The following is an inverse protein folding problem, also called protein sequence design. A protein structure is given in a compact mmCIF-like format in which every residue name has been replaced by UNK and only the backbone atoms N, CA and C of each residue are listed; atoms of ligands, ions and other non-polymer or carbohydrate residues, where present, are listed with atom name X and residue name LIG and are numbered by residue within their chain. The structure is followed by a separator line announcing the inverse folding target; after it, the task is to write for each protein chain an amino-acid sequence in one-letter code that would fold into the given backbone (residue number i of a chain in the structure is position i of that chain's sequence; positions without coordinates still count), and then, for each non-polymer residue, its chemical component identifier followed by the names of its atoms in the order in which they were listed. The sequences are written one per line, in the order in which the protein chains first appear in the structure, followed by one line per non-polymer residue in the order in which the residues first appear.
data_IF_313215280777
#
_entry.id   IF_313215280777
#
_cell.length_a   1.000
_cell.length_b   1.000
_cell.length_c   1.000
_cell.angle_alpha   90.00
_cell.angle_beta   90.00
_cell.angle_gamma   90.00
#
_symmetry.space_group_name_H-M   'P 1'
#
loop_
_entity.id
_entity.type
_entity.pdbx_description
1 polymer ?
#
# COMPACT_ATOMS: atom_id res chain seq x y z
N UNK A 1 -16.84 -17.39 -1.65
CA UNK A 1 -15.33 -17.35 -1.31
C UNK A 1 -15.54 -16.66 -0.15
N UNK A 2 -14.41 -16.45 1.07
CA UNK A 2 -14.24 -16.24 2.44
C UNK A 2 -13.51 -14.81 2.37
N UNK A 3 -14.36 -13.76 2.32
CA UNK A 3 -14.01 -12.46 3.13
C UNK A 3 -12.14 -12.23 2.85
N UNK A 4 -11.35 -11.53 2.05
CA UNK A 4 -10.30 -10.84 2.40
C UNK A 4 -10.45 -10.31 3.92
N UNK A 5 -9.16 -10.46 4.64
CA UNK A 5 -9.79 -10.21 6.57
C UNK A 5 -8.54 -10.17 7.04
N UNK A 6 -8.35 -8.32 7.33
CA UNK A 6 -7.21 -7.63 8.17
C UNK A 6 -7.50 -7.55 9.31
N UNK A 7 -6.93 -7.74 10.24
CA UNK A 7 -7.32 -7.36 11.61
C UNK A 7 -6.24 -6.36 12.15
N UNK A 8 -6.58 -5.06 12.75
CA UNK A 8 -5.56 -3.96 12.63
C UNK A 8 -5.28 -4.04 14.53
N UNK A 9 -4.18 -3.86 15.18
CA UNK A 9 -3.48 -3.89 16.39
C UNK A 9 -3.49 -2.21 16.61
N UNK A 10 -3.97 -1.30 17.69
CA UNK A 10 -3.61 0.06 17.21
C UNK A 10 -4.04 0.70 18.88
N UNK A 11 -3.63 1.48 18.55
CA UNK A 11 -3.93 2.66 20.06
C UNK A 11 -4.73 3.84 19.50
N UNK A 12 -4.67 3.57 18.36
CA UNK A 12 -5.56 4.96 17.63
C UNK A 12 -6.60 4.11 16.76
N UNK A 13 -7.77 3.66 17.43
CA UNK A 13 -8.56 3.05 15.87
C UNK A 13 -9.27 4.02 15.34
N UNK A 14 -9.70 5.27 15.90
CA UNK A 14 -10.17 6.34 15.17
C UNK A 14 -9.86 6.65 14.05
N UNK A 15 -8.30 6.28 13.91
CA UNK A 15 -7.90 6.73 12.64
C UNK A 15 -8.34 6.22 11.06
N UNK A 16 -8.65 5.10 11.38
CA UNK A 16 -9.45 4.20 10.23
C UNK A 16 -10.56 4.23 9.96
N UNK A 17 -11.43 5.18 10.70
CA UNK A 17 -12.80 5.48 10.17
C UNK A 17 -13.34 6.18 8.88
N UNK A 18 -12.60 7.34 8.58
CA UNK A 18 -12.98 8.03 7.51
C UNK A 18 -11.71 7.03 6.24
N UNK A 19 -10.84 6.23 6.63
CA UNK A 19 -10.45 5.02 5.45
C UNK A 19 -11.38 4.36 5.26
N UNK A 20 -11.99 3.62 6.01
CA UNK A 20 -12.57 2.81 5.42
C UNK A 20 -14.15 3.38 5.05
N UNK A 21 -14.42 4.31 5.18
CA UNK A 21 -15.88 4.62 4.59
C UNK A 21 -16.17 5.80 3.54
N UNK A 22 -14.64 6.81 3.08
CA UNK A 22 -14.80 7.43 2.21
C UNK A 22 -14.14 7.00 1.08
N UNK A 23 -13.69 7.86 -0.26
CA UNK A 23 -13.66 7.23 -1.56
C UNK A 23 -13.93 6.36 -2.23
N UNK A 24 -13.14 5.79 -2.97
CA UNK A 24 -13.47 4.57 -4.11
C UNK A 24 -13.13 3.37 -3.62
N UNK A 25 -12.07 3.10 -2.55
CA UNK A 25 -11.92 2.16 -2.03
C UNK A 25 -13.11 1.85 -0.79
N UNK A 26 -14.06 2.31 -0.29
CA UNK A 26 -14.82 2.08 0.67
C UNK A 26 -15.97 1.21 -0.04
N UNK A 27 -15.87 0.63 -1.38
CA UNK A 27 -16.44 -0.17 -2.10
C UNK A 27 -16.00 -1.22 -1.60
N UNK A 28 -14.67 -2.25 -1.16
CA UNK A 28 -14.44 -3.36 -0.98
C UNK A 28 -14.64 -3.26 0.16
N UNK A 29 -15.21 -2.71 1.23
CA UNK A 29 -15.79 -2.75 2.88
C UNK A 29 -16.82 -2.83 2.56
N UNK A 30 -17.85 -2.07 2.03
CA UNK A 30 -18.98 -2.08 1.68
C UNK A 30 -20.01 -3.56 1.17
N UNK A 31 -18.91 -4.28 0.59
CA UNK A 31 -19.23 -5.11 -0.84
C UNK A 31 -18.77 -6.48 -0.19
N UNK A 32 -18.08 -6.22 1.32
CA UNK A 32 -17.53 -7.21 2.14
C UNK A 32 -16.40 -8.09 1.38
N UNK A 33 -15.38 -7.79 0.55
CA UNK A 33 -14.85 -8.34 -0.27
C UNK A 33 -13.18 -8.04 0.54
N UNK A 34 -13.51 -7.40 1.33
CA UNK A 34 -12.20 -6.60 2.44
C UNK A 34 -13.08 -6.04 3.75
N UNK A 35 -13.10 -7.33 4.19
CA UNK A 35 -13.06 -7.26 6.13
C UNK A 35 -12.06 -6.12 7.19
N UNK A 36 -11.99 -5.18 7.40
CA UNK A 36 -10.97 -4.54 8.60
C UNK A 36 -11.65 -4.73 9.45
N UNK A 37 -10.93 -5.38 10.54
CA UNK A 37 -11.76 -5.37 12.46
C UNK A 37 -10.70 -5.03 13.02
N UNK A 38 -10.73 -3.79 14.02
CA UNK A 38 -9.84 -2.60 14.94
C UNK A 38 -9.89 -3.31 16.22
N UNK A 39 -8.81 -3.44 16.94
CA UNK A 39 -8.37 -4.10 18.05
C UNK A 39 -7.94 -2.93 18.66
N UNK A 40 -8.67 -2.12 19.55
CA UNK A 40 -7.92 -1.05 20.44
C UNK A 40 -6.57 -1.65 21.46
N UNK A 41 -5.68 -1.61 21.61
CA UNK A 41 -4.51 -2.13 22.08
C UNK A 41 -4.46 -2.15 23.31
N UNK A 42 -4.96 -0.76 23.91
CA UNK A 42 -5.35 -0.72 25.54
C UNK A 42 -6.57 -1.27 26.30
N UNK A 43 -7.39 -2.11 25.34
CA UNK A 43 -8.86 -2.72 25.90
C UNK A 43 -7.77 -4.12 26.58
N UNK A 44 -6.80 -4.39 26.26
CA UNK A 44 -5.84 -5.59 26.49
C UNK A 44 -4.79 -5.32 27.63
N UNK A 45 -4.76 -4.42 28.03
CA UNK A 45 -4.02 -3.60 29.33
C UNK A 45 -4.35 -4.29 30.61
N UNK A 46 -3.92 -4.73 31.69
CA UNK A 46 -4.15 -5.62 32.63
C UNK A 46 -4.14 -4.46 34.40
N UNK A 47 -3.51 -2.82 33.43
CA UNK A 47 -3.51 -2.04 34.66
C UNK A 47 -4.80 -1.48 34.95
N UNK A 48 -4.67 -0.88 35.66
CA UNK A 48 -5.88 0.77 36.12
C UNK A 48 -5.69 1.86 35.21
N UNK A 49 -4.59 1.92 34.77
CA UNK A 49 -3.98 3.13 33.63
C UNK A 49 -4.08 2.98 32.37
N UNK A 50 -4.45 1.44 32.16
CA UNK A 50 -4.18 1.03 30.90
C UNK A 50 -3.37 1.13 29.84
N UNK A 51 -2.41 1.14 30.47
CA UNK A 51 -0.73 1.13 30.29
C UNK A 51 -0.15 -0.07 28.87
N UNK A 52 0.30 0.37 27.93
CA UNK A 52 1.03 -0.62 26.93
C UNK A 52 2.40 -0.37 26.70
N UNK A 53 3.07 0.68 27.33
CA UNK A 53 4.14 0.94 26.96
C UNK A 53 5.16 1.11 28.21
N UNK A 54 6.50 1.23 27.99
CA UNK A 54 7.42 1.47 29.07
C UNK A 54 9.03 2.02 29.02
N UNK A 55 9.82 2.57 29.69
CA UNK A 55 10.80 2.63 29.27
C UNK A 55 11.83 1.40 28.81
N UNK A 56 12.76 1.93 27.81
CA UNK A 56 13.42 1.46 26.96
C UNK A 56 14.66 0.38 28.41
N UNK A 57 15.27 -0.84 28.37
CA UNK A 57 16.51 -1.29 29.20
C UNK A 57 17.26 -0.97 28.38
N UNK A 58 18.46 -0.34 28.93
CA UNK A 58 19.27 0.39 28.91
C UNK A 58 19.50 1.97 28.74
N UNK A 59 17.97 2.25 29.08
CA UNK A 59 17.62 3.79 29.40
C UNK A 59 18.04 4.80 27.53
N UNK A 60 17.47 5.86 27.70
CA UNK A 60 17.05 5.87 26.16
C UNK A 60 16.52 7.19 26.16
N UNK A 61 15.68 7.79 25.48
CA UNK A 61 14.76 8.78 25.49
C UNK A 61 13.01 7.60 24.71
N UNK A 62 12.50 7.94 24.82
CA UNK A 62 10.93 7.43 24.33
C UNK A 62 10.37 6.34 25.52
N UNK A 63 9.76 5.64 24.98
CA UNK A 63 9.07 4.39 25.66
C UNK A 63 9.20 3.27 24.23
N UNK A 64 8.83 2.00 24.81
CA UNK A 64 9.05 0.60 23.74
C UNK A 64 7.58 0.10 24.57
N UNK A 65 6.61 -0.03 23.16
CA UNK A 65 5.09 -1.01 23.48
C UNK A 65 5.86 -2.85 24.20
N UNK A 66 5.09 -2.44 25.64
CA UNK A 66 4.89 -4.17 26.17
C UNK A 66 4.81 -5.18 25.75
N UNK A 67 5.41 -6.63 25.25
CA UNK A 67 5.16 -7.63 25.04
C UNK A 67 3.81 -8.02 25.39
N UNK A 68 3.51 -7.61 26.85
CA UNK A 68 2.17 -8.44 27.32
C UNK A 68 0.53 -7.88 26.82
N UNK A 69 0.56 -6.75 26.44
CA UNK A 69 -0.78 -6.14 26.07
C UNK A 69 -1.01 -6.98 24.39
N UNK A 70 0.02 -6.83 23.96
CA UNK A 70 0.66 -7.04 22.28
C UNK A 70 -0.46 -8.49 21.98
N UNK A 71 0.50 -9.32 23.35
CA UNK A 71 0.27 -10.84 23.27
C UNK A 71 -0.82 -11.07 23.71
N UNK A 72 -1.34 -10.75 24.40
CA UNK A 72 -3.26 -10.78 24.96
C UNK A 72 -3.94 -10.44 23.24
N UNK A 73 -3.72 -9.15 23.10
CA UNK A 73 -4.18 -8.77 21.72
C UNK A 73 -4.38 -9.78 20.49
N UNK A 74 -2.77 -10.44 20.56
CA UNK A 74 -2.71 -11.27 18.69
C UNK A 74 -3.94 -12.57 19.42
N UNK A 75 -3.72 -13.14 21.01
CA UNK A 75 -4.30 -14.06 21.27
C UNK A 75 -5.89 -13.96 20.85
N UNK A 76 -6.41 -12.59 21.41
CA UNK A 76 -7.76 -12.51 20.87
C UNK A 76 -8.13 -12.40 19.21
N UNK A 77 -7.57 -12.29 18.62
CA UNK A 77 -7.58 -11.91 17.26
C UNK A 77 -7.05 -13.07 16.57
N UNK A 78 -6.60 -14.36 16.87
CA UNK A 78 -6.46 -15.95 16.59
C UNK A 78 -7.37 -16.58 17.11
N UNK A 79 -8.07 -16.38 18.09
CA UNK A 79 -9.29 -16.89 18.65
C UNK A 79 -10.70 -16.15 17.58
N UNK A 80 -10.61 -15.21 17.44
CA UNK A 80 -12.03 -14.46 16.49
C UNK A 80 -11.91 -14.93 15.25
N UNK A 81 -10.49 -15.28 14.81
CA UNK A 81 -10.36 -15.82 13.35
C UNK A 81 -10.49 -17.11 13.25
N UNK A 82 -10.30 -17.82 14.47
CA UNK A 82 -10.13 -19.56 14.13
C UNK A 82 -10.07 -20.51 13.14
N UNK A 83 -9.07 -19.93 12.57
CA UNK A 83 -8.00 -20.38 11.05
C UNK A 83 -7.56 -21.64 11.63
N UNK A 84 -7.33 -23.07 10.99
CA UNK A 84 -6.18 -23.87 11.47
C UNK A 84 -5.11 -23.20 10.97
N UNK A 85 -4.42 -22.34 9.77
CA UNK A 85 -3.33 -21.61 9.89
C UNK A 85 -3.51 -20.23 10.13
N UNK A 86 -2.89 -19.61 11.39
CA UNK A 86 -2.66 -18.61 11.52
C UNK A 86 -2.24 -17.57 10.32
N UNK A 87 -2.99 -16.26 10.34
CA UNK A 87 -2.66 -15.38 9.46
C UNK A 87 -1.17 -14.71 10.09
N UNK A 88 -0.46 -14.20 8.94
CA UNK A 88 0.23 -13.61 9.17
C UNK A 88 0.74 -12.45 10.03
N UNK A 89 1.28 -12.23 11.12
CA UNK A 89 1.77 -11.40 11.87
C UNK A 89 2.45 -10.21 11.26
N UNK A 90 2.21 -8.57 10.60
CA UNK A 90 2.73 -7.87 10.16
C UNK A 90 2.77 -6.61 10.88
N UNK A 91 4.58 -6.18 11.41
CA UNK A 91 4.62 -4.95 11.52
C UNK A 91 5.13 -3.75 11.08
N UNK A 92 4.69 -2.70 10.71
CA UNK A 92 5.39 -1.50 10.19
C UNK A 92 6.22 -0.91 10.67
N UNK A 93 7.57 -0.95 9.79
CA UNK A 93 9.03 -1.09 10.54
C UNK A 93 9.62 -0.14 9.68
N UNK A 94 10.59 0.86 10.04
CA UNK A 94 11.91 1.12 8.95
C UNK A 94 12.80 0.27 8.37
N UNK A 95 13.12 -0.57 9.27
CA UNK A 95 14.08 -1.81 9.00
C UNK A 95 13.21 -2.40 7.91
N UNK A 96 11.78 -2.74 7.82
CA UNK A 96 10.93 -3.68 7.00
C UNK A 96 11.18 -3.93 5.50
N UNK A 97 11.06 -4.78 4.68
CA UNK A 97 10.56 -4.82 3.50
C UNK A 97 9.86 -4.04 2.85
N UNK A 98 10.21 -2.90 1.87
CA UNK A 98 9.78 -2.11 1.27
C UNK A 98 8.44 -2.69 0.82
N UNK A 99 7.35 -1.95 0.80
CA UNK A 99 5.98 -2.05 -0.02
C UNK A 99 6.47 -1.43 -1.29
N UNK A 100 5.65 -2.84 -2.26
CA UNK A 100 6.03 -2.44 -3.82
C UNK A 100 4.73 -2.89 -4.48
N UNK A 101 4.03 -2.45 -5.48
CA UNK A 101 3.27 -3.45 -6.39
C UNK A 101 2.90 -4.24 -6.82
N UNK A 102 4.09 -5.36 -6.30
CA UNK A 102 4.41 -6.83 -6.71
C UNK A 102 3.78 -7.89 -5.57
N UNK A 103 4.14 -6.86 -3.71
CA UNK A 103 3.72 -7.35 -2.84
C UNK A 103 2.32 -7.18 -2.77
N UNK A 104 1.90 -5.98 -3.07
CA UNK A 104 0.33 -5.52 -3.01
C UNK A 104 -0.76 -6.43 -3.91
N UNK A 105 0.19 -7.15 -4.84
CA UNK A 105 -0.59 -8.02 -5.83
C UNK A 105 -0.93 -9.07 -5.20
N UNK A 106 0.38 -9.74 -4.56
CA UNK A 106 0.28 -11.22 -3.63
C UNK A 106 -0.59 -11.10 -2.69
N UNK A 107 -1.00 -9.95 -1.78
CA UNK A 107 -1.51 -9.58 -0.81
C UNK A 107 -2.88 -9.29 -1.41
N UNK A 108 -3.40 -9.11 -2.58
CA UNK A 108 -4.35 -8.84 -2.86
C UNK A 108 -5.26 -10.24 -3.31
N UNK A 109 -4.89 -11.40 -3.17
CA UNK A 109 -5.05 -12.70 -3.78
C UNK A 109 -5.10 -13.85 -2.39
N UNK A 110 -4.69 -13.23 -1.35
CA UNK A 110 -4.63 -13.76 0.29
C UNK A 110 -5.72 -13.56 1.02
N UNK A 111 -5.50 -14.61 2.05
CA UNK A 111 -7.08 -14.12 3.26
C UNK A 111 -6.97 -13.05 4.15
N UNK A 112 -5.57 -12.43 3.75
CA UNK A 112 -5.47 -10.76 4.49
C UNK A 112 -4.16 -11.62 5.97
N UNK A 113 -4.26 -10.29 7.20
CA UNK A 113 -3.70 -10.61 7.60
C UNK A 113 -3.54 -9.78 9.03
N UNK A 114 -2.93 -9.74 10.31
CA UNK A 114 -2.80 -9.13 11.37
C UNK A 114 -1.55 -8.49 10.81
N UNK A 115 -2.43 -6.81 11.14
CA UNK A 115 -1.61 -5.51 11.03
C UNK A 115 -1.72 -5.16 12.68
N UNK A 116 -0.06 -5.28 12.74
CA UNK A 116 0.39 -4.15 14.24
C UNK A 116 0.56 -3.03 13.95
N UNK A 117 0.14 -1.86 14.31
CA UNK A 117 0.87 -0.91 14.14
C UNK A 117 1.67 -0.08 15.66
N UNK A 118 2.59 -0.46 15.44
CA UNK A 118 4.08 0.30 16.45
C UNK A 118 3.29 1.68 16.79
N UNK A 119 4.22 1.96 17.81
CA UNK A 119 4.05 3.39 18.25
C UNK A 119 5.39 3.92 19.47
N UNK A 120 5.58 4.65 19.63
CA UNK A 120 6.77 5.19 20.02
C UNK A 120 8.51 4.32 19.93
N UNK A 121 9.52 4.14 20.62
CA UNK A 121 10.26 3.85 19.84
C UNK A 121 10.33 2.16 18.99
N UNK A 122 8.90 1.67 19.45
CA UNK A 122 9.05 0.65 18.64
C UNK A 122 8.45 -0.49 19.70
N UNK A 123 8.78 -1.95 19.22
CA UNK A 123 7.75 -3.23 19.65
C UNK A 123 8.77 -3.77 20.65
N UNK A 124 8.94 -4.27 21.61
CA UNK A 124 9.31 -5.14 22.70
C UNK A 124 10.27 -6.08 21.93
N UNK A 125 11.35 -6.53 21.48
CA UNK A 125 11.61 -7.46 20.17
C UNK A 125 11.64 -8.75 20.52
N UNK A 126 11.71 -8.90 21.50
CA UNK A 126 10.96 -10.42 22.29
C UNK A 126 9.40 -10.75 21.83
N UNK A 127 8.68 -9.87 21.45
CA UNK A 127 7.22 -10.16 21.25
C UNK A 127 7.76 -10.33 19.56
N UNK A 128 8.36 -9.52 18.72
CA UNK A 128 8.55 -9.89 17.33
C UNK A 128 9.44 -11.36 17.01
N UNK A 129 10.09 -11.59 17.96
CA UNK A 129 11.38 -12.89 17.71
C UNK A 129 10.49 -13.99 17.43
N UNK A 130 9.80 -13.86 19.16
CA UNK A 130 8.39 -14.73 18.73
C UNK A 130 7.22 -15.51 18.30
N UNK A 131 6.77 -14.61 17.39
CA UNK A 131 5.73 -14.52 16.55
C UNK A 131 6.25 -14.59 15.21
N UNK A 132 7.58 -13.82 14.70
CA UNK A 132 8.22 -13.97 13.23
C UNK A 132 7.22 -12.92 12.50
N UNK A 133 7.19 -11.96 13.55
CA UNK A 133 6.61 -10.74 12.64
C UNK A 133 7.51 -10.39 11.15
N UNK A 134 6.82 -10.18 10.21
CA UNK A 134 7.06 -9.84 9.16
C UNK A 134 7.17 -8.19 9.05
N UNK A 135 8.09 -7.69 8.71
CA UNK A 135 7.83 -6.39 8.65
C UNK A 135 7.83 -5.61 7.33
N UNK A 136 7.33 -4.74 7.63
CA UNK A 136 7.14 -3.45 6.15
C UNK A 136 7.20 -2.12 6.22
N UNK A 137 7.92 -2.02 5.06
CA UNK A 137 8.04 -0.13 5.13
C UNK A 137 7.37 0.32 4.18
N UNK A 138 7.12 1.73 4.41
CA UNK A 138 6.63 2.69 3.31
C UNK A 138 7.43 3.08 2.27
N UNK A 139 9.15 3.35 3.38
CA UNK A 139 10.17 3.92 2.70
C UNK A 139 10.98 4.62 3.71
N UNK A 140 12.24 5.09 2.98
CA UNK A 140 13.42 5.39 4.03
C UNK A 140 13.10 6.91 4.56
N UNK A 141 11.77 6.82 5.49
CA UNK A 141 11.49 7.81 6.35
C UNK A 141 11.03 7.30 7.21
N UNK A 142 11.18 8.04 8.52
CA UNK A 142 10.25 7.92 10.09
C UNK A 142 8.93 8.43 10.02
N UNK A 143 8.02 7.96 10.75
CA UNK A 143 6.80 7.77 11.07
C UNK A 143 6.56 7.98 12.44
N UNK A 144 5.53 8.61 12.96
CA UNK A 144 5.20 8.41 14.16
C UNK A 144 4.21 7.07 14.71
N UNK A 145 3.93 6.23 14.12
CA UNK A 145 3.85 4.92 13.73
C UNK A 145 2.93 4.10 13.09
N UNK A 146 2.09 2.97 13.17
CA UNK A 146 1.96 2.29 11.88
C UNK A 146 0.33 2.54 11.14
N UNK A 147 -0.40 3.23 11.63
CA UNK A 147 -1.47 3.07 11.05
C UNK A 147 -1.70 3.68 9.96
N UNK A 148 -0.13 5.01 9.36
CA UNK A 148 -0.92 5.08 7.76
C UNK A 148 -0.01 4.47 7.49
N UNK A 149 1.13 3.52 7.28
CA UNK A 149 1.28 2.49 6.56
C UNK A 149 0.13 1.52 6.63
N UNK A 150 -0.80 0.91 7.13
CA UNK A 150 -1.59 0.21 7.49
C UNK A 150 -2.97 0.63 6.31
N UNK A 151 -3.13 2.09 6.40
CA UNK A 151 -3.68 2.48 5.57
C UNK A 151 -3.31 2.45 4.24
N UNK A 152 -2.48 2.82 3.97
CA UNK A 152 -2.08 2.90 2.90
C UNK A 152 -1.83 0.98 2.19
N UNK A 153 -1.42 0.31 2.39
CA UNK A 153 -1.07 -1.01 2.09
C UNK A 153 -3.14 -1.60 2.10
N UNK A 154 -3.53 -1.23 2.65
CA UNK A 154 -5.38 -1.49 2.68
C UNK A 154 -5.82 -0.72 1.38
N UNK A 155 -5.33 0.46 1.07
CA UNK A 155 -6.07 1.03 0.06
C UNK A 155 -5.57 0.93 -1.12
N UNK A 156 -3.99 0.42 -1.01
CA UNK A 156 -3.44 -0.46 -2.35
C UNK A 156 -3.84 -1.12 -2.98
N UNK A 157 -4.21 -2.65 -1.95
CA UNK A 157 -4.75 -4.06 -1.64
C UNK A 157 -6.56 -3.69 -2.26
N UNK A 158 -7.23 -2.76 -1.80
CA UNK A 158 -8.61 -2.56 -1.63
C UNK A 158 -9.02 -2.13 -3.80
N UNK A 159 -8.00 -1.27 -3.90
CA UNK A 159 -7.82 -0.82 -5.53
C UNK A 159 -8.13 -1.94 -6.50
N UNK A 160 -7.76 -2.96 -6.04
CA UNK A 160 -6.99 -4.40 -6.78
C UNK A 160 -8.30 -5.41 -6.84
N UNK A 161 -9.20 -5.13 -5.98
CA UNK A 161 -10.45 -6.05 -5.89
C UNK A 161 -11.28 -5.51 -6.93
N UNK A 162 -11.87 -6.80 -7.53
CA UNK A 162 -13.14 -6.51 -8.37
C UNK A 162 -13.81 -5.27 -8.39
N UNK A 163 -14.50 -4.89 -8.84
CA UNK A 163 -15.69 -4.34 -9.59
C UNK A 163 -14.94 -2.87 -8.15
N UNK A 164 -14.09 -2.46 -7.22
CA UNK A 164 -13.86 -1.80 -6.69
C UNK A 164 -13.91 -0.25 -7.71
N UNK A 165 -12.42 -0.22 -8.56
CA UNK A 165 -12.74 0.74 -9.40
C UNK A 165 -13.66 0.65 -10.56
N UNK A 166 -13.90 1.92 -10.60
CA UNK A 166 -14.96 2.02 -12.18
C UNK A 166 -14.70 1.14 -13.39
N UNK A 167 -13.94 1.22 -13.58
CA UNK A 167 -13.37 0.51 -14.79
C UNK A 167 -12.51 -0.68 -14.46
N UNK A 168 -12.71 -1.78 -14.39
CA UNK A 168 -11.43 -2.84 -14.53
C UNK A 168 -10.19 -2.96 -14.81
N UNK A 169 -9.91 -2.00 -16.18
CA UNK A 169 -8.72 -1.92 -16.71
C UNK A 169 -7.66 -0.68 -15.77
N UNK A 170 -8.67 0.27 -15.12
CA UNK A 170 -7.83 1.01 -14.37
C UNK A 170 -6.42 0.53 -13.42
N UNK A 171 -6.56 -0.28 -12.84
CA UNK A 171 -5.39 -0.52 -11.88
C UNK A 171 -4.42 -1.42 -12.96
N UNK A 172 -5.15 -1.73 -14.21
CA UNK A 172 -3.93 -2.48 -15.22
C UNK A 172 -2.69 -1.65 -16.08
N UNK A 173 -3.73 -0.19 -16.13
CA UNK A 173 -2.79 1.23 -16.34
C UNK A 173 -1.71 1.35 -15.98
N UNK A 174 -2.47 1.30 -14.45
CA UNK A 174 -1.39 1.98 -13.49
C UNK A 174 -0.20 2.13 -13.45
N UNK A 175 0.60 3.36 -12.69
CA UNK A 175 2.26 3.10 -12.72
C UNK A 175 2.66 1.61 -11.74
N UNK A 176 3.46 1.17 -12.48
CA UNK A 176 4.27 -0.16 -11.96
C UNK A 176 3.59 -1.27 -11.84
N UNK A 177 2.04 -1.41 -13.02
CA UNK A 177 1.47 -2.37 -13.15
C UNK A 177 1.93 -3.57 -14.70
N UNK A 178 2.91 -2.91 -15.12
CA UNK A 178 3.29 -3.05 -16.68
C UNK A 178 5.03 -3.22 -16.05
N UNK A 179 5.45 -2.73 -15.04
CA UNK A 179 6.85 -2.37 -14.67
C UNK A 179 7.48 -1.16 -14.73
N UNK A 180 6.58 -0.35 -15.33
CA UNK A 180 7.00 1.12 -15.60
C UNK A 180 5.84 2.36 -14.81
N UNK A 181 6.46 3.57 -15.02
CA UNK A 181 5.56 4.76 -14.48
C UNK A 181 4.41 4.67 -15.92
N UNK A 182 2.67 5.27 -15.32
CA UNK A 182 2.79 5.16 -16.32
C UNK A 182 2.30 6.73 -17.01
N UNK A 183 1.55 6.79 -18.47
CA UNK A 183 1.88 8.37 -19.26
C UNK A 183 0.69 9.30 -18.78
N UNK A 184 1.36 10.26 -19.18
CA UNK A 184 0.61 11.69 -18.87
C UNK A 184 -0.60 11.81 -19.17
N UNK A 185 -1.74 12.36 -18.46
CA UNK A 185 -3.36 12.06 -18.95
C UNK A 185 -3.85 13.44 -18.81
N UNK A 186 -4.73 13.69 -19.49
CA UNK A 186 -5.07 15.03 -20.06
C UNK A 186 -6.43 15.05 -20.07
N UNK A 187 -7.55 16.35 -19.22
CA UNK A 187 -8.78 16.12 -19.37
C UNK A 187 -9.13 17.59 -19.70
N UNK A 188 -10.41 17.85 -20.15
CA UNK A 188 -11.04 19.29 -20.50
C UNK A 188 -10.91 20.09 -20.18
N UNK A 189 -10.76 21.50 -20.68
CA UNK A 189 -10.68 21.59 -22.26
C UNK A 189 -10.01 21.26 -22.94
N UNK A 190 -9.95 21.06 -24.44
CA UNK A 190 -8.90 20.73 -25.02
C UNK A 190 -7.46 21.88 -25.24
N UNK A 191 -8.05 22.71 -24.92
CA UNK A 191 -7.01 24.21 -24.50
C UNK A 191 -7.20 24.70 -23.63
N UNK A 192 -6.22 24.18 -22.56
CA UNK A 192 -6.48 25.32 -21.17
C UNK A 192 -5.38 26.31 -21.96
N UNK A 193 -6.59 27.86 -21.32
CA UNK A 193 -5.87 29.43 -21.12
C UNK A 193 -5.21 29.62 -19.86
N UNK A 194 -3.96 29.10 -20.38
CA UNK A 194 -3.51 29.40 -18.32
C UNK A 194 -3.09 31.06 -18.46
N UNK A 195 -2.29 31.55 -17.45
CA UNK A 195 -2.10 33.10 -17.59
C UNK A 195 -1.14 33.40 -18.29
N UNK A 196 0.01 32.32 -18.43
CA UNK A 196 0.77 32.40 -19.00
C UNK A 196 1.13 31.97 -20.38
N UNK A 197 0.09 31.46 -20.87
CA UNK A 197 -0.33 30.89 -22.05
C UNK A 197 -1.17 29.86 -22.81
N UNK A 198 -1.37 29.58 -24.03
CA UNK A 198 -2.36 28.39 -24.18
C UNK A 198 -1.49 27.12 -24.34
N UNK A 199 -2.36 25.80 -23.14
CA UNK A 199 -1.70 24.59 -23.41
C UNK A 199 -2.92 23.65 -23.42
N UNK A 200 -2.41 23.23 -24.92
CA UNK A 200 -3.36 22.26 -25.85
C UNK A 200 -3.21 20.87 -25.19
N UNK A 201 -4.25 20.09 -25.62
CA UNK A 201 -3.97 18.51 -25.30
C UNK A 201 -3.37 18.29 -26.91
N UNK A 202 -2.34 16.94 -26.50
CA UNK A 202 -1.50 16.81 -27.38
C UNK A 202 -2.55 16.20 -28.83
N UNK A 203 -2.28 16.60 -30.03
CA UNK A 203 -3.03 16.17 -31.05
C UNK A 203 -3.75 14.82 -31.42
N UNK A 204 -2.55 14.07 -31.44
CA UNK A 204 -2.98 12.66 -31.20
C UNK A 204 -3.95 12.17 -30.39
N UNK A 205 -4.03 12.58 -29.39
CA UNK A 205 -5.17 12.51 -28.40
C UNK A 205 -6.63 12.59 -28.76
N UNK A 206 -6.83 13.61 -29.37
CA UNK A 206 -7.74 14.00 -30.32
C UNK A 206 -8.34 13.29 -31.50
N UNK A 207 -7.16 12.38 -32.25
CA UNK A 207 -6.88 12.06 -33.72
C UNK A 207 -8.61 10.55 -33.54
N UNK A 208 -8.99 10.80 -32.67
CA UNK A 208 -10.13 8.88 -33.09
C UNK A 208 -9.39 8.08 -33.17
N UNK A 209 -7.87 7.94 -33.30
CA UNK A 209 -7.36 6.65 -33.98
C UNK A 209 -6.68 6.22 -32.75
N UNK A 210 -7.17 4.66 -32.29
CA UNK A 210 -6.65 4.37 -31.13
C UNK A 210 -5.62 3.58 -31.19
N UNK A 211 -4.66 3.22 -31.99
CA UNK A 211 -3.58 2.62 -32.66
C UNK A 211 -2.33 3.26 -32.02
N UNK A 212 -2.57 5.29 -32.47
CA UNK A 212 -1.39 5.83 -32.59
C UNK A 212 -1.74 6.58 -31.16
N UNK A 213 -3.36 6.66 -30.43
CA UNK A 213 -2.56 7.24 -29.07
C UNK A 213 -1.98 5.54 -28.22
N UNK A 214 -2.38 4.49 -27.92
CA UNK A 214 -1.89 3.48 -27.67
C UNK A 214 -0.67 4.12 -28.01
N UNK A 215 0.08 3.34 -28.81
CA UNK A 215 1.52 3.96 -29.25
C UNK A 215 1.92 5.57 -28.51
N UNK A 216 1.60 6.09 -28.67
CA UNK A 216 2.33 7.94 -28.35
C UNK A 216 1.79 7.32 -26.55
N UNK A 217 0.72 7.05 -25.96
CA UNK A 217 0.95 6.22 -24.54
C UNK A 217 1.87 5.60 -24.04
N UNK A 218 2.22 5.04 -24.87
CA UNK A 218 3.80 3.68 -24.61
C UNK A 218 4.73 4.42 -24.31
N UNK A 219 5.08 5.84 -25.15
CA UNK A 219 6.40 6.35 -25.99
C UNK A 219 6.59 7.11 -24.83
N UNK A 220 5.18 7.67 -24.51
CA UNK A 220 5.47 8.57 -22.91
C UNK A 220 5.56 7.86 -21.64
N UNK A 221 4.89 6.82 -21.25
CA UNK A 221 5.43 5.98 -20.02
C UNK A 221 6.93 5.83 -20.11
N UNK A 222 7.34 5.30 -21.48
CA UNK A 222 9.10 4.76 -21.19
C UNK A 222 9.93 6.64 -21.41
N UNK A 223 9.24 7.39 -21.90
CA UNK A 223 9.86 8.67 -21.98
C UNK A 223 10.31 9.01 -19.92
N UNK A 224 8.64 9.05 -19.82
CA UNK A 224 8.78 9.65 -18.02
C UNK A 224 9.55 8.43 -17.19
N UNK A 225 9.60 6.80 -17.54
CA UNK A 225 10.24 6.32 -16.71
C UNK A 225 11.81 6.34 -16.99
N UNK A 226 12.28 6.36 -18.33
CA UNK A 226 13.40 6.39 -18.50
C UNK A 226 14.26 8.19 -17.90
N UNK A 227 13.56 8.98 -17.66
CA UNK A 227 13.61 10.31 -16.90
C UNK A 227 13.66 10.01 -15.53
N UNK A 228 12.52 10.01 -15.00
CA UNK A 228 11.92 9.75 -13.64
C UNK A 228 12.69 8.69 -12.69
N UNK A 229 12.92 7.19 -13.42
CA UNK A 229 12.74 5.77 -12.81
C UNK A 229 13.79 5.29 -13.63
N UNK A 230 15.48 5.63 -13.91
CA UNK A 230 16.00 4.71 -14.76
C UNK A 230 16.13 3.07 -14.60
N UNK A 231 15.96 3.11 -12.90
CA UNK A 231 16.23 1.93 -12.80
C UNK A 231 15.24 0.56 -13.11
N UNK A 232 13.48 0.93 -13.03
CA UNK A 232 12.80 0.33 -14.23
C UNK A 232 12.77 0.13 -15.23
N UNK A 233 13.56 0.49 -15.92
CA UNK A 233 13.72 0.50 -18.08
C UNK A 233 15.01 -0.41 -17.52
N UNK A 234 15.80 -0.86 -16.76
CA UNK A 234 16.64 -1.27 -16.38
C UNK A 234 16.03 -3.05 -15.96
N UNK A 235 15.28 -2.81 -14.78
CA UNK A 235 14.65 -3.75 -14.91
C UNK A 235 13.68 -4.43 -15.85
N UNK A 236 12.86 -3.73 -16.14
CA UNK A 236 12.22 -4.22 -17.31
C UNK A 236 12.58 -4.90 -18.09
N UNK A 237 13.92 -4.19 -19.10
CA UNK A 237 15.07 -4.69 -19.80
C UNK A 237 15.15 -6.61 -19.38
N UNK A 238 16.00 -6.29 -18.00
CA UNK A 238 16.13 -7.75 -17.85
C UNK A 238 14.94 -8.53 -17.65
N UNK A 239 14.15 -8.09 -17.32
CA UNK A 239 13.07 -9.01 -17.48
C UNK A 239 12.32 -9.64 -18.52
N UNK A 240 12.89 -8.95 -20.14
CA UNK A 240 12.36 -8.99 -21.07
C UNK A 240 10.99 -8.50 -21.48
N UNK A 241 10.93 -7.45 -20.75
CA UNK A 241 9.36 -6.60 -20.65
C UNK A 241 9.44 -5.71 -22.11
N UNK A 242 10.81 -5.70 -22.31
CA UNK A 242 10.56 -4.16 -23.30
C UNK A 242 10.57 -4.63 -25.05
N UNK A 243 9.70 -4.72 -25.67
CA UNK A 243 9.94 -4.84 -27.13
C UNK A 243 10.98 -4.22 -28.06
N UNK A 244 11.07 -4.57 -29.15
CA UNK A 244 12.07 -4.31 -29.95
C UNK A 244 11.98 -2.63 -30.28
N UNK A 245 10.43 -2.41 -30.81
CA UNK A 245 9.85 -0.85 -30.85
C UNK A 245 10.10 -0.28 -29.48
N UNK A 246 9.97 -0.51 -28.09
CA UNK A 246 10.27 0.36 -27.19
C UNK A 246 11.96 0.29 -26.74
N UNK A 247 12.88 -0.55 -27.06
CA UNK A 247 14.45 -0.04 -27.10
C UNK A 247 14.58 0.66 -28.40
N UNK A 248 14.14 0.54 -29.55
CA UNK A 248 14.34 1.51 -30.83
C UNK A 248 13.81 3.22 -30.16
N UNK A 249 12.75 3.63 -29.55
CA UNK A 249 12.13 4.60 -29.05
C UNK A 249 13.45 4.87 -27.80
N UNK A 250 13.16 3.89 -26.92
CA UNK A 250 14.58 4.23 -25.79
C UNK A 250 16.14 4.90 -26.47
N UNK A 251 16.73 4.36 -27.42
CA UNK A 251 17.73 4.66 -28.21
C UNK A 251 17.93 5.48 -28.59
N UNK A 252 16.60 6.59 -29.00
CA UNK A 252 16.48 8.07 -29.66
C UNK A 252 16.59 9.13 -28.74
N UNK A 253 16.29 8.74 -27.61
CA UNK A 253 16.15 9.95 -26.55
C UNK A 253 17.51 10.41 -25.84
#
# INVERSE_FOLDING_TARGET
ACAMRFDVITLFPELFGPHLTLGVTRRAYESAQLEVKLWPLRDFADNAYRRVDDRPYGGGPGMVMLAEPLERALQAVRVARSEADPAPLVLFSPTGRRIDQALVREWATGAGAVLLCGRYEGVDQRFIDRHGALELSLGDFVLSGGELPAQALLDAIARLLPGVLGDAQSHEQDSFSAGLLDCPHYSRPENWRAPDGDRPVPPVLLSGHHADIALWRREQSLLLTARRRPDLITAARAAGALSAADEKFLAAL
#
